data_IF_063843192265
#
_entry.id   IF_063843192265
#
_cell.length_a   1.000
_cell.length_b   1.000
_cell.length_c   1.000
_cell.angle_alpha   90.00
_cell.angle_beta   90.00
_cell.angle_gamma   90.00
#
_symmetry.space_group_name_H-M   'P 1'
#
loop_
_entity.id
_entity.type
_entity.pdbx_description
1 polymer ?
#
# COMPACT_ATOMS: atom_id res chain seq x y z
N UNK A 1 -20.43 -11.84 5.64
CA UNK A 1 -20.14 -10.49 5.82
C UNK A 1 -18.90 -9.78 6.34
N UNK A 2 -17.88 -10.32 7.38
CA UNK A 2 -16.91 -10.05 7.38
C UNK A 2 -15.53 -9.69 6.48
N UNK A 3 -15.60 -10.82 5.21
CA UNK A 3 -14.35 -10.34 4.10
C UNK A 3 -14.50 -9.38 3.66
N UNK A 4 -16.29 -9.66 2.78
CA UNK A 4 -16.83 -8.07 1.70
C UNK A 4 -16.43 -7.06 3.17
N UNK A 5 -16.29 -6.65 3.99
CA UNK A 5 -16.44 -5.22 4.85
C UNK A 5 -14.85 -5.06 5.06
N UNK A 6 -13.85 -6.03 5.08
CA UNK A 6 -12.46 -6.30 5.60
C UNK A 6 -12.10 -5.68 3.91
N UNK A 7 -12.45 -6.12 2.69
CA UNK A 7 -12.10 -6.13 1.19
C UNK A 7 -12.63 -4.76 1.12
N UNK A 8 -13.56 -3.86 1.37
CA UNK A 8 -14.09 -2.66 0.86
C UNK A 8 -13.11 -1.49 2.07
N UNK A 9 -12.94 -2.07 3.08
CA UNK A 9 -11.88 -0.77 4.32
C UNK A 9 -10.69 -0.88 3.64
N UNK A 10 -10.22 -1.93 3.43
CA UNK A 10 -8.44 -2.15 2.96
C UNK A 10 -8.18 -1.50 1.48
N UNK A 11 -9.16 -2.06 0.69
CA UNK A 11 -9.08 -1.00 -0.53
C UNK A 11 -9.44 0.76 -0.53
N UNK A 12 -10.15 0.75 0.68
CA UNK A 12 -10.45 2.25 0.93
C UNK A 12 -9.41 2.98 1.79
N UNK A 13 -8.14 2.01 2.41
CA UNK A 13 -7.21 3.06 3.21
C UNK A 13 -5.99 2.66 2.07
N UNK A 14 -6.48 2.17 0.99
CA UNK A 14 -5.14 2.22 -0.08
C UNK A 14 -5.24 3.73 -0.89
N UNK A 15 -6.68 3.47 -1.52
CA UNK A 15 -7.10 4.87 -2.03
C UNK A 15 -6.51 5.97 -1.04
N UNK A 16 -7.14 5.97 -0.01
CA UNK A 16 -6.57 7.04 1.15
C UNK A 16 -5.04 7.67 1.51
N UNK A 17 -4.48 6.37 1.24
CA UNK A 17 -2.91 6.09 1.41
C UNK A 17 -2.46 7.17 0.09
N UNK A 18 -2.65 6.22 -1.23
CA UNK A 18 -2.25 6.31 -2.10
C UNK A 18 -2.67 7.64 -2.57
N UNK A 19 -3.50 8.90 -2.72
CA UNK A 19 -3.92 9.85 -3.24
C UNK A 19 -4.23 11.43 -1.91
N UNK A 20 -4.70 10.82 -0.40
CA UNK A 20 -5.23 11.73 0.00
C UNK A 20 -3.72 12.19 0.73
N UNK A 21 -2.93 11.10 1.07
CA UNK A 21 -1.87 11.09 2.43
C UNK A 21 -0.68 11.68 1.38
N UNK A 22 -0.55 10.90 0.14
CA UNK A 22 0.85 11.01 -0.75
C UNK A 22 0.32 12.63 -1.66
N UNK A 23 1.74 12.94 -1.08
CA UNK A 23 1.81 14.97 -1.40
C UNK A 23 2.77 14.82 -2.64
N UNK A 24 2.94 16.25 -3.29
CA UNK A 24 3.69 15.84 -4.63
C UNK A 24 5.09 15.49 -4.53
N UNK A 25 5.73 15.90 -3.00
CA UNK A 25 6.67 15.59 -2.77
C UNK A 25 7.14 14.31 -3.02
N UNK A 26 6.87 13.40 -2.24
CA UNK A 26 7.04 12.04 -1.77
C UNK A 26 6.37 11.37 -3.41
N UNK A 27 5.28 11.68 -4.45
CA UNK A 27 4.86 11.52 -5.29
C UNK A 27 6.44 11.29 -6.40
N UNK A 28 6.73 12.44 -6.50
CA UNK A 28 8.07 12.92 -7.44
C UNK A 28 9.33 12.69 -6.76
N UNK A 29 9.85 12.39 -5.31
CA UNK A 29 11.36 12.00 -4.98
C UNK A 29 11.37 10.81 -4.63
N UNK A 30 10.27 9.47 -5.14
CA UNK A 30 10.50 8.17 -4.27
C UNK A 30 10.44 7.72 -5.99
N UNK A 31 10.50 8.54 -7.00
CA UNK A 31 10.60 8.40 -8.58
C UNK A 31 11.83 8.27 -9.09
N UNK A 32 12.84 9.48 -8.36
CA UNK A 32 13.68 9.91 -8.67
C UNK A 32 15.51 9.27 -8.18
N UNK A 33 15.63 8.37 -8.49
CA UNK A 33 17.01 7.90 -8.38
C UNK A 33 17.99 8.34 -7.77
N UNK A 34 18.63 9.74 -8.52
CA UNK A 34 19.04 10.37 -8.43
C UNK A 34 19.21 11.81 -7.15
N UNK A 35 17.97 11.66 -6.32
CA UNK A 35 17.87 12.65 -5.32
C UNK A 35 18.24 11.04 -4.27
N UNK A 36 18.86 11.73 -3.14
CA UNK A 36 19.40 11.08 -2.22
C UNK A 36 18.60 10.69 -0.87
N UNK A 37 17.33 10.88 -1.30
CA UNK A 37 16.09 11.06 -0.19
C UNK A 37 15.15 10.47 -0.86
N UNK A 38 15.18 9.79 -2.27
CA UNK A 38 14.20 8.62 -2.96
C UNK A 38 13.89 7.30 -2.20
N UNK A 39 14.66 6.75 -1.61
CA UNK A 39 14.63 5.68 -0.59
C UNK A 39 13.57 6.13 0.65
N UNK A 40 13.83 7.21 1.09
CA UNK A 40 13.47 7.50 2.34
C UNK A 40 11.67 8.05 1.90
N UNK A 41 11.61 8.56 0.77
CA UNK A 41 10.59 9.13 -0.03
C UNK A 41 9.71 7.61 -0.22
N UNK A 42 10.11 6.81 -0.77
CA UNK A 42 9.16 5.76 -1.09
C UNK A 42 9.06 4.90 0.24
N UNK A 43 10.10 4.48 0.64
CA UNK A 43 9.37 3.85 2.40
C UNK A 43 8.56 4.61 2.94
N UNK A 44 8.49 6.38 3.17
CA UNK A 44 7.67 6.73 3.71
C UNK A 44 5.90 6.99 3.12
N UNK A 45 6.16 6.56 2.07
CA UNK A 45 5.03 6.36 0.85
C UNK A 45 4.49 5.25 0.67
N UNK A 46 5.16 3.86 1.74
CA UNK A 46 4.60 2.39 1.64
C UNK A 46 4.43 2.41 3.75
N UNK A 47 4.84 3.46 4.42
CA UNK A 47 4.68 3.32 5.51
C UNK A 47 3.47 3.67 5.79
N UNK A 48 2.97 4.90 4.58
CA UNK A 48 1.43 5.32 4.67
C UNK A 48 0.82 4.24 4.60
N UNK A 49 0.75 3.53 3.32
CA UNK A 49 -0.14 2.10 3.48
C UNK A 49 0.12 0.91 4.74
N UNK A 50 1.29 0.93 5.28
CA UNK A 50 0.99 -0.19 6.43
C UNK A 50 0.21 0.25 7.69
N UNK A 51 -0.08 1.30 7.28
CA UNK A 51 -0.38 2.33 8.58
C UNK A 51 -1.87 2.10 8.53
N UNK A 52 -2.23 3.15 7.33
CA UNK A 52 -4.00 2.69 7.30
C UNK A 52 -3.94 1.37 7.21
N UNK A 53 -3.83 0.34 6.77
CA UNK A 53 -4.09 -1.01 6.35
C UNK A 53 -4.10 -1.66 7.88
N UNK A 54 -3.12 -1.38 8.76
CA UNK A 54 -3.12 -1.98 10.14
C UNK A 54 -3.97 -1.32 10.83
N UNK A 55 -4.59 -0.21 10.99
CA UNK A 55 -5.52 0.92 11.77
C UNK A 55 -7.19 0.15 11.33
N UNK A 56 -7.26 -0.05 9.94
CA UNK A 56 -8.52 -0.75 9.22
C UNK A 56 -8.27 -2.07 9.99
N UNK A 57 -7.60 -2.66 9.97
CA UNK A 57 -7.53 -4.37 10.32
C UNK A 57 -7.64 -4.28 11.87
N UNK A 58 -6.83 -3.33 12.77
CA UNK A 58 -7.27 -3.47 14.11
C UNK A 58 -8.16 -3.12 14.51
N UNK A 59 -8.93 -2.32 14.09
CA UNK A 59 -10.39 -1.71 14.19
C UNK A 59 -11.22 -3.06 13.57
N UNK A 60 -11.33 -3.73 12.59
CA UNK A 60 -12.04 -5.37 12.77
C UNK A 60 -11.49 -6.18 13.47
N UNK A 61 -10.82 -6.36 14.30
CA UNK A 61 -10.24 -7.10 15.73
C UNK A 61 -9.38 -8.24 14.44
N UNK A 62 -8.80 -7.61 13.57
CA UNK A 62 -7.95 -8.99 12.80
C UNK A 62 -6.34 -8.76 13.21
N UNK A 63 -5.62 -9.25 12.65
CA UNK A 63 -4.17 -9.72 12.80
C UNK A 63 -3.31 -8.00 11.85
N UNK A 64 -3.49 -7.39 12.38
CA UNK A 64 -2.96 -6.28 11.99
C UNK A 64 -1.89 -6.26 12.07
N UNK A 65 -0.65 -6.39 13.01
CA UNK A 65 0.65 -6.32 12.49
C UNK A 65 1.45 -6.70 11.47
N UNK A 66 0.58 -8.43 11.20
CA UNK A 66 1.24 -8.96 9.77
C UNK A 66 0.27 -8.12 8.77
N UNK A 67 -0.87 -7.46 9.04
CA UNK A 67 -1.40 -6.95 7.55
C UNK A 67 -0.33 -5.70 7.32
N UNK A 68 -0.79 -5.16 8.20
CA UNK A 68 0.44 -3.69 8.25
C UNK A 68 2.00 -4.04 7.39
N UNK A 69 2.83 -5.13 7.97
CA UNK A 69 3.87 -5.36 7.62
C UNK A 69 4.01 -5.83 6.29
N UNK A 70 2.95 -6.42 6.02
CA UNK A 70 2.68 -7.53 4.74
C UNK A 70 2.33 -6.08 3.62
N UNK A 71 1.18 -5.26 3.70
CA UNK A 71 0.43 -4.79 2.99
C UNK A 71 2.10 -2.93 2.60
N UNK A 72 2.96 -2.86 4.01
CA UNK A 72 4.03 -2.05 3.88
C UNK A 72 4.66 -2.56 2.72
N UNK A 73 4.90 -3.98 2.90
CA UNK A 73 6.27 -4.46 2.24
C UNK A 73 6.20 -4.86 0.52
N UNK A 74 5.08 -5.27 0.73
CA UNK A 74 4.07 -5.08 -0.97
C UNK A 74 4.18 -4.12 -1.48
N UNK A 75 3.31 -2.91 -1.25
CA UNK A 75 3.60 -1.63 -1.81
C UNK A 75 5.16 -1.57 -2.11
N UNK A 76 5.60 -1.11 -1.19
CA UNK A 76 7.32 -1.12 -1.20
C UNK A 76 8.21 -1.53 -2.47
N UNK A 77 7.50 -2.42 -2.72
CA UNK A 77 8.22 -3.73 -3.85
C UNK A 77 7.43 -3.08 -4.92
N UNK A 78 5.82 -2.98 -5.44
CA UNK A 78 5.56 -2.70 -6.34
C UNK A 78 5.86 -1.50 -7.16
N UNK A 79 5.51 -0.28 -5.78
CA UNK A 79 6.18 0.67 -6.74
C UNK A 79 7.42 0.49 -6.72
N UNK A 80 8.39 0.53 -6.45
CA UNK A 80 9.48 0.50 -6.47
C UNK A 80 9.89 -0.46 -7.91
N UNK A 81 9.03 -1.25 -8.37
CA UNK A 81 8.77 -1.86 -9.69
C UNK A 81 8.34 -0.85 -10.58
N UNK A 82 7.32 0.11 -10.17
CA UNK A 82 6.44 1.12 -11.32
C UNK A 82 7.86 1.86 -11.12
N UNK A 83 7.83 2.86 -9.88
CA UNK A 83 8.42 4.39 -10.23
C UNK A 83 9.90 4.28 -10.79
N UNK A 84 10.84 3.09 -9.65
CA UNK A 84 11.50 3.46 -9.90
C UNK A 84 12.60 2.84 -11.08
N UNK A 85 12.11 1.32 -11.59
CA UNK A 85 12.35 0.07 -12.51
C UNK A 85 11.82 0.68 -13.68
N UNK A 86 10.78 0.96 -13.74
CA UNK A 86 9.94 1.13 -14.98
C UNK A 86 9.00 -0.01 -15.23
N UNK A 87 8.50 -1.44 -14.92
CA UNK A 87 8.74 -2.35 -15.86
C UNK A 87 6.92 -2.67 -15.69
N UNK A 88 6.27 -1.63 -15.35
CA UNK A 88 4.86 -1.38 -15.88
C UNK A 88 4.34 -0.39 -15.50
N UNK A 89 3.10 -0.05 -16.03
CA UNK A 89 2.18 1.34 -16.18
C UNK A 89 1.09 0.98 -14.73
N UNK A 90 0.57 2.22 -15.09
CA UNK A 90 -0.78 2.82 -13.90
C UNK A 90 -1.20 1.43 -13.22
N UNK A 91 -1.85 1.09 -14.38
CA UNK A 91 -2.90 0.44 -14.32
C UNK A 91 -2.65 -0.93 -14.07
N UNK A 92 -1.92 -1.83 -14.39
CA UNK A 92 -0.76 -2.96 -13.41
C UNK A 92 -0.49 -2.75 -11.66
N UNK A 93 0.02 -2.14 -11.80
CA UNK A 93 0.09 -1.36 -10.19
C UNK A 93 -0.67 -1.41 -9.70
N UNK A 94 -1.79 -0.30 -9.58
CA UNK A 94 -2.98 0.15 -8.87
C UNK A 94 -3.73 -1.52 -9.01
N UNK A 95 -3.55 -2.53 -10.25
CA UNK A 95 -4.31 -3.89 -10.12
C UNK A 95 -3.35 -4.80 -9.41
N UNK A 96 -1.93 -4.62 -8.98
CA UNK A 96 -1.81 -5.47 -8.00
C UNK A 96 -1.37 -5.20 -6.37
N UNK A 97 -1.97 -3.45 -6.33
CA UNK A 97 -2.24 -3.10 -4.85
C UNK A 97 -3.55 -3.83 -4.21
N UNK A 98 -4.62 -3.70 -5.48
CA UNK A 98 -5.82 -3.77 -5.17
C UNK A 98 -5.87 -5.43 -4.66
N UNK A 99 -4.76 -5.89 -5.47
CA UNK A 99 -4.98 -7.65 -5.30
C UNK A 99 -4.19 -8.04 -4.14
N UNK A 100 -3.37 -7.12 -3.65
CA UNK A 100 -3.01 -7.54 -2.24
C UNK A 100 -4.15 -7.26 -1.03
N UNK A 101 -5.08 -5.92 -1.19
CA UNK A 101 -5.71 -6.01 -0.32
C UNK A 101 -6.59 -7.21 -0.50
N UNK A 102 -7.35 -7.31 -1.84
CA UNK A 102 -7.95 -8.45 -1.90
C UNK A 102 -7.85 -9.88 -0.60
N UNK A 103 -6.37 -10.11 -1.37
CA UNK A 103 -5.55 -11.45 -0.89
C UNK A 103 -5.49 -11.59 0.44
N UNK A 104 -5.04 -9.98 1.07
CA UNK A 104 -4.89 -10.07 2.62
C UNK A 104 -6.15 -10.05 3.43
N UNK A 105 -7.43 -9.27 2.85
CA UNK A 105 -8.53 -9.43 3.21
C UNK A 105 -9.11 -10.67 3.32
N UNK A 106 -9.12 -11.58 2.34
CA UNK A 106 -9.64 -12.90 2.65
C UNK A 106 -8.60 -14.18 3.18
N UNK A 107 -7.42 -14.06 3.34
CA UNK A 107 -6.58 -14.89 4.19
C UNK A 107 -6.55 -14.59 5.66
N UNK A 108 -7.46 -13.40 6.07
CA UNK A 108 -7.51 -13.08 7.64
C UNK A 108 -9.00 -13.21 8.37
N UNK A 109 -10.14 -13.41 6.79
CA UNK A 109 -11.41 -14.01 7.32
C UNK A 109 -11.83 -14.87 6.94
N UNK A 110 -10.99 -16.04 6.70
CA UNK A 110 -11.41 -17.15 6.03
C UNK A 110 -10.75 -18.49 7.60
#
# INVERSE_FOLDING_TARGET
METLHAVLLLIGAHYVADFAMQNDYVATAKADTKRPDWIHALTAHSAHHAVAAGVTLAVLGLPWMFGALFTGITHWLIDYGKAVRGWYGYHADQGMHTGVAIGLATALTI
#
